data_IF_842344485219
#
_entry.id   IF_842344485219
#
_cell.length_a   1.000
_cell.length_b   1.000
_cell.length_c   1.000
_cell.angle_alpha   90.00
_cell.angle_beta   90.00
_cell.angle_gamma   90.00
#
_symmetry.space_group_name_H-M   'P 1'
#
loop_
_entity.id
_entity.type
_entity.pdbx_description
1 polymer ?
#
# COMPACT_ATOMS: atom_id res chain seq x y z
N UNK A 1 4.29 7.41 -9.13
CA UNK A 1 3.26 8.66 -8.45
C UNK A 1 2.37 9.40 -9.03
N UNK A 2 1.22 8.90 -9.28
CA UNK A 2 -0.06 9.46 -10.22
C UNK A 2 -0.44 10.51 -9.37
N UNK A 3 -0.73 11.99 -9.76
CA UNK A 3 -1.47 13.19 -9.40
C UNK A 3 -3.06 12.85 -9.48
N UNK A 4 -3.74 12.99 -8.12
CA UNK A 4 -5.01 12.63 -8.42
C UNK A 4 -6.14 13.27 -9.65
N UNK A 5 -5.55 14.30 -9.68
CA UNK A 5 -6.35 14.98 -11.15
C UNK A 5 -6.02 13.88 -12.36
N UNK A 6 -4.98 13.02 -12.47
CA UNK A 6 -4.72 12.46 -13.51
C UNK A 6 -5.23 11.05 -13.66
N UNK A 7 -5.37 10.75 -12.18
CA UNK A 7 -5.49 9.10 -12.33
C UNK A 7 -6.64 8.37 -12.94
N UNK A 8 -7.73 9.10 -12.95
CA UNK A 8 -8.90 8.44 -14.21
C UNK A 8 -8.54 8.42 -15.06
N UNK A 9 -7.65 9.75 -16.11
CA UNK A 9 -7.24 9.81 -17.21
C UNK A 9 -6.46 8.39 -17.21
N UNK A 10 -5.70 8.34 -16.66
CA UNK A 10 -4.56 7.61 -16.46
C UNK A 10 -5.26 6.01 -16.52
N UNK A 11 -6.20 5.55 -16.06
CA UNK A 11 -6.65 4.70 -16.01
C UNK A 11 -7.23 4.01 -16.79
N UNK A 12 -8.16 4.79 -17.41
CA UNK A 12 -8.96 4.57 -18.95
C UNK A 12 -8.04 4.58 -20.21
N UNK A 13 -6.31 5.13 -20.19
CA UNK A 13 -5.38 5.11 -21.00
C UNK A 13 -4.97 3.64 -20.89
N UNK A 14 -4.51 3.14 -19.65
CA UNK A 14 -4.24 1.78 -19.23
C UNK A 14 -5.10 0.71 -19.68
N UNK A 15 -6.81 0.81 -19.17
CA UNK A 15 -7.24 -0.08 -19.93
C UNK A 15 -7.71 -0.55 -21.33
N UNK A 16 -7.18 0.73 -21.72
CA UNK A 16 -7.52 0.59 -23.66
C UNK A 16 -6.46 0.11 -23.92
N UNK A 17 -4.99 0.40 -23.67
CA UNK A 17 -3.72 -0.09 -23.98
C UNK A 17 -3.84 -1.60 -23.69
N UNK A 18 -3.95 -2.31 -22.40
CA UNK A 18 -4.18 -3.64 -21.83
C UNK A 18 -5.65 -3.75 -21.30
N UNK A 19 -6.55 -4.45 -22.59
CA UNK A 19 -7.75 -4.55 -22.32
C UNK A 19 -7.71 -5.85 -21.25
N UNK A 20 -7.09 -6.37 -21.28
CA UNK A 20 -6.89 -8.04 -20.62
C UNK A 20 -6.21 -7.80 -19.48
N UNK A 21 -5.60 -6.91 -19.25
CA UNK A 21 -4.48 -6.63 -18.00
C UNK A 21 -5.55 -6.33 -16.17
N UNK A 22 -5.55 -6.36 -15.17
CA UNK A 22 -6.30 -6.26 -14.08
C UNK A 22 -5.70 -5.13 -13.54
N UNK A 23 -5.97 -3.87 -13.61
CA UNK A 23 -5.35 -2.60 -13.06
C UNK A 23 -6.11 -2.69 -11.76
N UNK A 24 -5.16 -2.75 -10.62
CA UNK A 24 -5.34 -2.09 -9.11
C UNK A 24 -4.39 -0.81 -8.60
N UNK A 25 -5.77 0.28 -8.11
CA UNK A 25 -5.07 1.77 -7.87
C UNK A 25 -5.60 1.89 -6.34
N UNK A 26 -4.43 2.26 -5.58
CA UNK A 26 -4.98 3.09 -4.42
C UNK A 26 -4.20 4.45 -4.24
N UNK A 27 -5.08 5.26 -3.48
CA UNK A 27 -4.10 6.37 -2.87
C UNK A 27 -3.46 6.27 -2.10
N UNK A 28 -2.41 6.59 -1.97
CA UNK A 28 -0.64 6.49 -1.21
C UNK A 28 -0.64 7.97 -0.55
N UNK A 29 -0.46 7.87 0.77
CA UNK A 29 0.11 9.50 1.83
C UNK A 29 1.75 8.50 1.75
N UNK A 30 2.44 9.69 2.24
CA UNK A 30 3.47 9.36 3.21
C UNK A 30 3.11 9.44 4.95
N UNK A 31 3.52 8.57 6.01
CA UNK A 31 3.91 9.17 7.00
C UNK A 31 4.28 8.20 7.83
N UNK A 32 4.71 8.74 9.27
CA UNK A 32 5.77 7.95 10.49
C UNK A 32 4.60 7.88 11.45
N UNK A 33 4.52 6.59 12.45
CA UNK A 33 4.24 6.42 13.31
C UNK A 33 4.69 7.29 14.55
N UNK A 34 4.14 8.10 15.26
CA UNK A 34 4.63 9.29 16.33
C UNK A 34 4.01 8.41 18.05
N UNK A 35 3.16 7.94 17.69
CA UNK A 35 2.88 7.19 18.98
C UNK A 35 1.97 6.08 18.65
N UNK A 36 2.26 5.33 20.08
CA UNK A 36 0.91 4.05 20.43
C UNK A 36 0.56 4.15 21.51
N UNK A 37 -0.72 4.03 21.63
CA UNK A 37 -1.63 4.73 22.68
C UNK A 37 -1.17 5.43 23.88
N UNK A 38 -1.03 6.74 22.91
CA UNK A 38 -0.61 8.09 23.34
C UNK A 38 0.68 8.46 23.64
N UNK A 39 1.82 6.98 24.04
CA UNK A 39 2.74 7.16 24.22
C UNK A 39 4.23 7.11 22.99
N UNK A 40 4.68 8.03 22.87
CA UNK A 40 5.65 8.81 21.77
C UNK A 40 6.84 7.31 21.88
N UNK A 41 6.59 7.26 20.17
CA UNK A 41 7.79 5.61 20.31
C UNK A 41 9.09 5.63 20.10
N UNK A 42 9.78 6.79 20.56
CA UNK A 42 10.83 7.19 21.11
C UNK A 42 11.41 6.59 22.69
N UNK A 43 9.81 6.55 23.25
CA UNK A 43 9.81 5.91 24.30
C UNK A 43 9.45 4.56 24.55
N UNK A 44 9.00 4.17 24.05
CA UNK A 44 8.73 2.66 23.41
C UNK A 44 9.38 1.70 23.19
N UNK A 45 10.05 0.46 24.11
CA UNK A 45 10.97 -0.47 23.82
C UNK A 45 10.08 -1.21 23.58
N UNK A 46 10.78 -1.73 22.00
CA UNK A 46 10.79 -2.45 21.10
C UNK A 46 11.86 -3.23 20.50
N UNK A 47 11.44 -4.65 20.45
CA UNK A 47 12.18 -5.69 19.84
C UNK A 47 13.03 -5.15 19.04
N UNK A 48 14.24 -5.33 18.30
CA UNK A 48 14.94 -5.29 17.16
C UNK A 48 14.22 -5.65 15.66
N UNK A 49 13.81 -6.77 15.78
CA UNK A 49 12.99 -7.60 14.87
C UNK A 49 11.44 -6.76 14.52
N UNK A 50 10.95 -6.42 15.18
CA UNK A 50 9.69 -5.56 15.24
C UNK A 50 9.72 -4.12 15.01
N UNK A 51 10.60 -3.33 15.14
CA UNK A 51 10.66 -2.13 15.18
C UNK A 51 10.55 -1.49 13.68
N UNK A 52 10.94 -2.19 12.50
CA UNK A 52 11.54 -1.07 11.38
C UNK A 52 9.59 -0.63 11.00
N UNK A 53 8.77 -0.88 11.51
CA UNK A 53 7.71 -0.38 11.19
C UNK A 53 7.92 0.91 11.30
N UNK A 54 8.31 1.57 12.72
CA UNK A 54 8.51 2.56 13.43
C UNK A 54 9.55 3.41 12.66
N UNK A 55 10.44 3.05 12.01
CA UNK A 55 11.40 3.86 11.77
C UNK A 55 11.67 4.20 10.73
N UNK A 56 11.25 5.77 10.70
CA UNK A 56 11.05 6.60 9.50
C UNK A 56 9.63 7.02 8.95
N UNK A 57 9.34 6.87 7.25
CA UNK A 57 8.29 7.27 6.52
C UNK A 57 7.71 5.66 6.21
N UNK A 58 6.25 5.78 6.15
CA UNK A 58 5.81 4.93 5.37
C UNK A 58 4.58 5.36 4.27
N UNK A 59 4.71 4.49 3.83
CA UNK A 59 2.87 4.21 2.81
C UNK A 59 2.38 3.66 3.45
N UNK A 60 0.97 5.06 3.50
CA UNK A 60 -0.40 4.28 3.80
C UNK A 60 -0.88 4.64 2.92
N UNK A 61 -2.38 3.58 3.02
CA UNK A 61 -3.43 4.74 2.54
C UNK A 61 -4.88 4.20 3.14
N UNK A 62 -6.16 4.63 2.37
CA UNK A 62 -6.71 4.27 3.28
C UNK A 62 -8.31 3.43 2.16
N UNK A 63 -8.99 2.99 2.57
CA UNK A 63 -9.90 2.57 2.16
C UNK A 63 -11.42 1.63 2.52
N UNK A 64 -12.69 2.16 2.27
CA UNK A 64 -13.67 2.31 2.52
C UNK A 64 -13.96 0.70 2.60
N UNK A 65 -13.63 -0.30 1.47
CA UNK A 65 -14.11 -1.58 1.56
C UNK A 65 -12.62 -2.53 1.67
N UNK A 66 -12.84 -3.57 2.30
CA UNK A 66 -11.42 -4.34 3.03
C UNK A 66 -11.27 -4.80 1.29
N UNK A 67 -9.75 -4.74 1.07
CA UNK A 67 -9.66 -5.48 0.22
C UNK A 67 -9.31 -6.94 0.06
N UNK A 68 -9.62 -7.20 -1.85
CA UNK A 68 -10.16 -8.87 -1.96
C UNK A 68 -8.89 -9.41 -1.52
N UNK A 69 -7.63 -9.44 -1.32
CA UNK A 69 -6.39 -9.66 -0.84
C UNK A 69 -6.09 -9.97 0.94
N UNK A 70 -6.95 -9.45 1.41
CA UNK A 70 -7.01 -9.47 2.58
C UNK A 70 -7.70 -10.17 3.50
N UNK A 71 -6.87 -10.85 4.32
CA UNK A 71 -7.37 -11.81 5.24
C UNK A 71 -7.42 -11.36 6.28
N UNK A 72 -8.41 -11.38 7.18
CA UNK A 72 -8.60 -10.69 8.79
C UNK A 72 -8.11 -11.69 9.44
N UNK A 73 -7.26 -11.61 10.32
CA UNK A 73 -6.89 -12.52 11.45
C UNK A 73 -8.27 -11.89 12.93
N UNK A 74 -8.24 -11.20 12.99
CA UNK A 74 -8.55 -10.47 14.28
C UNK A 74 -9.94 -9.45 13.72
N UNK A 75 -10.87 -8.74 14.77
CA UNK A 75 -11.49 -7.66 14.25
C UNK A 75 -12.78 -7.66 12.82
N UNK A 76 -13.44 -6.43 12.67
CA UNK A 76 -13.89 -6.66 11.70
C UNK A 76 -13.35 -5.14 10.72
N UNK A 77 -13.89 -5.40 9.52
CA UNK A 77 -13.86 -3.94 8.55
C UNK A 77 -15.03 -3.12 9.13
N UNK A 78 -14.59 -1.97 8.83
CA UNK A 78 -15.63 -0.88 9.09
C UNK A 78 -16.37 -0.81 7.89
N UNK A 79 -17.63 -0.31 8.09
CA UNK A 79 -18.84 -0.22 7.08
C UNK A 79 -18.55 0.86 5.88
N UNK A 80 -18.71 0.96 4.57
CA UNK A 80 -18.41 1.41 3.51
C UNK A 80 -18.74 3.08 3.99
N UNK A 81 -19.84 3.32 4.93
CA UNK A 81 -20.15 5.06 5.21
C UNK A 81 -20.22 5.26 6.47
N UNK A 82 -18.98 4.74 7.02
CA UNK A 82 -18.54 4.78 8.38
C UNK A 82 -17.83 6.08 8.70
N UNK A 83 -17.94 6.93 9.71
CA UNK A 83 -18.18 8.36 9.86
C UNK A 83 -17.53 8.88 10.82
N UNK A 84 -17.60 7.55 12.03
CA UNK A 84 -16.85 7.98 13.59
C UNK A 84 -15.32 8.08 13.45
N UNK A 85 -15.26 7.66 14.72
CA UNK A 85 -13.53 8.21 15.25
C UNK A 85 -12.68 7.66 13.99
N UNK A 86 -11.08 8.57 13.81
CA UNK A 86 -10.42 7.44 12.52
C UNK A 86 -10.25 5.82 13.08
N UNK A 87 -10.24 5.39 12.40
CA UNK A 87 -9.78 3.55 12.29
C UNK A 87 -8.87 3.49 11.27
N UNK A 88 -7.94 2.47 11.69
CA UNK A 88 -6.97 1.91 11.47
C UNK A 88 -7.29 0.30 11.21
N UNK A 89 -6.78 -0.49 10.11
CA UNK A 89 -6.19 -1.91 10.06
C UNK A 89 -4.67 -1.61 9.82
N UNK A 90 -4.35 -2.91 10.67
CA UNK A 90 -2.90 -2.84 10.64
C UNK A 90 -2.29 -4.22 10.75
N UNK A 91 -1.65 -4.73 9.80
CA UNK A 91 -0.97 -5.86 10.09
C UNK A 91 -0.67 -6.25 11.07
N UNK A 92 -1.32 -7.84 11.10
CA UNK A 92 -1.01 -8.65 12.28
C UNK A 92 0.12 -9.04 12.56
N UNK A 93 1.70 -9.36 11.74
CA UNK A 93 2.66 -9.73 12.04
C UNK A 93 3.14 -8.44 12.30
N UNK A 94 3.35 -6.89 12.00
CA UNK A 94 4.23 -6.25 12.77
C UNK A 94 3.46 -5.84 13.78
N UNK A 95 2.10 -5.79 13.59
CA UNK A 95 1.42 -5.28 15.24
C UNK A 95 1.77 -6.20 16.03
N UNK A 96 1.74 -7.17 16.23
CA UNK A 96 2.40 -8.54 17.07
C UNK A 96 3.47 -7.96 17.83
N UNK A 97 4.56 -7.86 16.68
CA UNK A 97 6.11 -7.28 17.30
C UNK A 97 6.03 -6.33 17.03
N UNK A 98 5.03 -5.65 17.74
CA UNK A 98 5.35 -4.27 18.36
C UNK A 98 4.44 -4.29 19.78
N UNK A 99 3.56 -5.28 20.00
CA UNK A 99 2.79 -5.46 20.78
C UNK A 99 1.62 -4.88 20.90
N UNK A 100 0.72 -4.24 19.75
CA UNK A 100 -0.58 -3.64 19.80
C UNK A 100 -1.58 -5.44 19.76
N UNK A 101 -2.86 -4.35 20.26
CA UNK A 101 -3.74 -5.24 20.34
C UNK A 101 -5.02 -4.49 19.70
N UNK A 102 -6.12 -5.11 19.35
CA UNK A 102 -7.18 -4.74 19.01
C UNK A 102 -7.97 -3.91 19.68
N UNK A 103 -8.02 -2.57 19.34
CA UNK A 103 -9.02 -1.14 19.82
C UNK A 103 -8.11 -0.27 20.27
N UNK A 104 -6.20 -0.94 20.79
CA UNK A 104 -5.03 0.21 20.96
C UNK A 104 -5.53 1.11 19.50
N UNK A 105 -4.85 2.85 19.83
CA UNK A 105 -4.63 3.76 19.01
C UNK A 105 -3.02 3.62 18.34
N UNK A 106 -2.77 4.16 17.25
CA UNK A 106 -1.94 4.68 17.04
C UNK A 106 -2.14 6.27 16.04
N UNK A 107 -1.15 7.01 16.27
CA UNK A 107 -0.65 8.37 15.73
C UNK A 107 0.40 8.31 14.71
N UNK A 108 -0.08 8.71 13.57
CA UNK A 108 0.52 8.79 12.19
C UNK A 108 0.90 10.72 11.83
N UNK A 109 2.11 10.73 11.91
CA UNK A 109 2.13 11.95 11.60
C UNK A 109 2.22 11.72 9.60
N UNK A 110 1.43 12.63 8.99
CA UNK A 110 1.09 12.92 7.42
C UNK A 110 0.85 14.53 7.42
N UNK A 111 2.13 14.86 6.34
CA UNK A 111 2.13 16.19 5.84
C UNK A 111 1.90 17.20 6.88
N UNK A 112 2.80 16.46 8.15
CA UNK A 112 3.04 17.70 9.35
C UNK A 112 1.64 17.60 10.07
N UNK A 113 0.58 16.95 10.03
CA UNK A 113 -0.68 16.87 11.01
C UNK A 113 -0.54 15.27 11.87
N UNK A 114 -0.95 15.09 12.78
CA UNK A 114 -1.00 14.22 13.46
C UNK A 114 -2.29 13.91 13.35
N UNK A 115 -2.51 12.21 13.09
CA UNK A 115 -3.88 11.66 12.69
C UNK A 115 -3.93 10.34 13.76
N UNK A 116 -4.91 10.61 14.97
CA UNK A 116 -4.68 9.27 15.86
C UNK A 116 -5.97 8.29 15.48
N UNK A 117 -5.66 7.29 15.40
CA UNK A 117 -6.65 5.98 14.69
C UNK A 117 -6.73 4.51 15.85
N UNK A 118 -8.02 4.71 15.95
CA UNK A 118 -8.01 2.92 16.88
C UNK A 118 -7.78 1.79 15.63
N UNK A 119 -7.44 0.65 16.35
CA UNK A 119 -6.90 -0.60 15.25
C UNK A 119 -8.45 -1.00 15.45
N UNK A 120 -9.11 -1.35 14.18
CA UNK A 120 -10.49 -1.70 14.18
C UNK A 120 -10.26 -3.02 13.74
N UNK A 121 -9.17 -3.80 12.80
CA UNK A 121 -8.73 -5.00 13.07
C UNK A 121 -7.02 -5.30 12.51
N UNK A 122 -6.80 -6.67 12.40
CA UNK A 122 -6.06 -6.55 11.81
C UNK A 122 -5.68 -8.07 10.79
N UNK A 123 -4.97 -7.74 10.15
CA UNK A 123 -4.83 -8.25 8.35
C UNK A 123 -3.36 -9.15 8.39
N UNK A 124 -3.69 -10.67 8.00
CA UNK A 124 -2.67 -10.65 7.20
C UNK A 124 -1.94 -10.17 6.22
N UNK A 125 -0.62 -10.10 5.54
CA UNK A 125 -0.49 -9.05 4.51
C UNK A 125 0.39 -9.86 3.86
N UNK A 126 0.16 -10.05 2.78
CA UNK A 126 1.12 -11.42 1.98
C UNK A 126 2.32 -10.57 0.89
N UNK A 127 3.44 -10.13 1.25
CA UNK A 127 4.48 -9.15 0.43
C UNK A 127 5.09 -9.99 -0.32
N UNK A 128 4.20 -11.24 -0.56
CA UNK A 128 4.83 -12.66 -1.49
C UNK A 128 3.84 -11.88 -3.11
N UNK A 129 2.95 -11.37 -3.17
CA UNK A 129 1.88 -11.56 -3.88
C UNK A 129 2.01 -10.01 -4.82
N UNK A 130 1.98 -10.27 -5.83
CA UNK A 130 2.34 -8.79 -6.86
C UNK A 130 1.32 -7.79 -6.58
N UNK A 131 0.25 -7.97 -5.63
CA UNK A 131 -0.26 -7.15 -4.96
C UNK A 131 -0.02 -5.39 -4.68
N UNK A 132 -0.65 -4.61 -3.91
CA UNK A 132 0.18 -3.85 -3.17
C UNK A 132 -0.64 -3.72 -2.35
N UNK A 133 0.72 -3.98 -0.64
CA UNK A 133 0.47 -4.08 0.13
C UNK A 133 0.72 -3.21 1.00
N UNK A 134 0.04 -2.76 1.88
CA UNK A 134 0.42 -1.39 3.49
C UNK A 134 0.38 -2.30 4.60
N UNK A 135 1.21 -1.79 5.70
CA UNK A 135 1.14 -1.93 7.29
C UNK A 135 -0.33 -1.29 7.94
N UNK A 136 -0.26 -0.38 6.84
CA UNK A 136 -1.66 0.63 7.96
C UNK A 136 -2.62 1.04 6.29
N UNK A 137 -3.75 0.63 6.55
CA UNK A 137 -4.70 1.28 5.77
C UNK A 137 -6.14 1.47 6.74
N UNK A 138 -6.31 2.83 6.43
CA UNK A 138 -7.09 3.54 7.50
C UNK A 138 -8.39 3.81 6.64
N UNK A 139 -9.37 4.23 7.63
CA UNK A 139 -10.63 4.49 7.25
C UNK A 139 -10.80 5.86 6.14
N UNK A 140 -12.03 5.96 5.31
CA UNK A 140 -11.52 7.39 4.73
C UNK A 140 -11.45 8.21 5.31
N UNK A 141 -12.40 8.57 5.96
CA UNK A 141 -12.33 9.69 7.39
C UNK A 141 -11.00 10.37 8.02
N UNK A 142 -10.22 9.22 7.92
CA UNK A 142 -8.59 9.52 8.34
C UNK A 142 -8.41 10.34 7.83
N UNK A 143 -8.22 10.77 6.44
CA UNK A 143 -7.71 11.82 5.21
C UNK A 143 -8.77 12.56 4.51
N UNK A 144 -9.88 12.68 5.04
CA UNK A 144 -10.34 13.42 4.15
C UNK A 144 -10.18 14.74 3.82
N UNK A 145 -9.96 15.14 3.03
CA UNK A 145 -9.24 16.52 2.14
C UNK A 145 -7.63 16.69 2.49
N UNK A 146 -7.01 15.51 2.87
CA UNK A 146 -6.06 15.55 2.70
C UNK A 146 -5.04 15.25 1.12
N UNK A 147 -4.34 16.23 0.50
CA UNK A 147 -3.74 15.85 -0.71
C UNK A 147 -3.04 14.42 -0.93
N UNK A 148 -3.34 13.68 -1.65
CA UNK A 148 -2.81 12.67 -2.15
C UNK A 148 -1.91 12.23 -3.11
N UNK A 149 -1.23 11.44 -3.81
CA UNK A 149 -1.02 10.53 -4.71
C UNK A 149 -1.59 9.56 -5.04
N UNK A 150 -1.37 8.78 -6.08
CA UNK A 150 -2.40 7.38 -6.32
C UNK A 150 -0.87 6.43 -6.93
N UNK A 151 -1.03 5.17 -6.17
CA UNK A 151 -0.12 3.91 -6.79
C UNK A 151 -1.60 2.84 -7.48
N UNK A 152 -0.19 2.72 -8.79
CA UNK A 152 -1.23 1.51 -9.15
C UNK A 152 -0.35 0.81 -9.77
N UNK A 153 -1.27 -0.56 -9.76
CA UNK A 153 -0.27 -1.64 -10.54
C UNK A 153 -0.92 -2.16 -11.43
N UNK A 154 -0.65 -2.86 -12.94
CA UNK A 154 -1.42 -3.37 -14.02
C UNK A 154 -0.88 -5.12 -13.99
N UNK A 155 -1.33 -6.20 -13.86
CA UNK A 155 -0.99 -7.52 -14.35
C UNK A 155 -1.47 -7.75 -15.54
N UNK A 156 -1.18 -8.06 -16.14
CA UNK A 156 -1.24 -9.18 -17.84
C UNK A 156 -0.25 -9.85 -18.12
N UNK A 157 -1.13 -10.73 -17.39
CA UNK A 157 -0.37 -12.37 -18.04
C UNK A 157 0.05 -12.82 -19.18
N UNK A 158 -0.80 -12.21 -20.43
CA UNK A 158 -0.32 -12.38 -21.54
C UNK A 158 -0.04 -11.42 -22.51
N UNK A 159 -0.01 -10.32 -22.13
CA UNK A 159 1.40 -9.36 -22.17
C UNK A 159 2.64 -10.02 -23.06
N UNK A 160 2.52 -9.36 -24.45
CA UNK A 160 4.02 -10.00 -25.10
C UNK A 160 4.95 -8.73 -24.58
N UNK A 161 6.18 -8.72 -24.76
CA UNK A 161 7.09 -7.66 -24.84
C UNK A 161 6.75 -6.15 -26.20
N UNK A 162 6.52 -6.26 -26.69
CA UNK A 162 5.63 -5.42 -27.53
C UNK A 162 4.90 -4.51 -26.70
N UNK A 163 3.56 -5.14 -26.72
CA UNK A 163 2.50 -4.80 -25.58
C UNK A 163 2.77 -4.00 -24.24
N UNK A 164 3.56 -4.60 -24.09
CA UNK A 164 4.68 -3.52 -22.62
C UNK A 164 5.20 -2.33 -23.25
N UNK A 165 6.15 -2.59 -23.96
CA UNK A 165 6.33 -1.42 -24.58
C UNK A 165 5.76 -0.49 -25.30
N UNK A 166 5.20 -0.85 -25.94
CA UNK A 166 3.17 0.04 -26.41
C UNK A 166 2.77 1.20 -25.01
N UNK A 167 2.37 0.04 -23.96
CA UNK A 167 1.84 0.82 -22.53
C UNK A 167 2.41 1.56 -22.50
N UNK A 168 4.30 1.59 -21.98
CA UNK A 168 5.12 1.89 -21.60
C UNK A 168 5.23 3.36 -22.01
N UNK A 169 5.48 3.23 -23.42
CA UNK A 169 5.60 4.70 -24.20
C UNK A 169 4.13 5.35 -24.24
N UNK A 170 2.69 4.60 -24.44
CA UNK A 170 1.55 5.13 -24.10
C UNK A 170 1.30 6.41 -23.00
N UNK A 171 1.73 5.25 -21.77
CA UNK A 171 2.08 6.19 -20.65
C UNK A 171 2.76 7.39 -20.22
N UNK A 172 4.08 7.19 -20.58
CA UNK A 172 5.12 8.22 -20.88
C UNK A 172 5.20 9.44 -21.26
N UNK A 173 4.35 9.25 -22.69
CA UNK A 173 3.87 10.76 -23.44
C UNK A 173 2.39 11.32 -22.94
N UNK A 174 1.60 10.55 -22.55
CA UNK A 174 0.39 11.21 -21.55
C UNK A 174 0.53 12.09 -20.07
N UNK A 175 1.57 10.92 -19.78
CA UNK A 175 1.69 11.56 -17.76
C UNK A 175 2.94 11.33 -18.11
N UNK A 176 3.97 12.55 -18.20
CA UNK A 176 5.93 12.58 -17.83
C UNK A 176 5.79 12.85 -16.52
N UNK A 177 5.29 12.63 -15.67
CA UNK A 177 5.14 12.70 -14.43
C UNK A 177 5.39 11.66 -13.99
N UNK A 178 4.32 10.72 -14.33
CA UNK A 178 4.57 9.21 -13.56
C UNK A 178 5.57 8.16 -13.90
N UNK A 179 6.24 7.99 -12.74
CA UNK A 179 7.75 6.69 -12.55
C UNK A 179 6.75 5.86 -12.59
N UNK A 180 7.36 4.68 -13.96
CA UNK A 180 6.54 3.54 -14.19
C UNK A 180 8.06 2.50 -14.07
N UNK A 181 7.71 1.24 -13.14
CA UNK A 181 8.63 0.52 -12.71
C UNK A 181 8.33 -0.95 -13.51
N UNK A 182 9.17 -1.86 -14.02
CA UNK A 182 8.58 -2.98 -14.51
C UNK A 182 9.48 -3.97 -14.20
N UNK A 183 8.27 -4.98 -13.61
CA UNK A 183 8.69 -6.07 -12.37
C UNK A 183 8.94 -7.16 -13.23
N UNK A 184 8.26 -7.43 -14.44
CA UNK A 184 9.13 -8.88 -15.09
C UNK A 184 10.23 -8.78 -15.58
N UNK A 185 11.21 -7.56 -16.00
CA UNK A 185 12.63 -7.60 -16.49
C UNK A 185 13.26 -7.74 -14.77
N UNK A 186 12.90 -7.38 -13.58
CA UNK A 186 13.92 -7.75 -12.45
C UNK A 186 13.52 -8.91 -11.69
N UNK A 187 12.25 -10.19 -12.26
CA UNK A 187 11.95 -11.32 -12.09
C UNK A 187 12.93 -11.88 -13.06
N UNK A 188 12.81 -12.06 -14.24
CA UNK A 188 13.98 -12.21 -14.82
C UNK A 188 15.35 -12.59 -15.37
N UNK A 189 15.76 -11.42 -13.94
CA UNK A 189 17.20 -11.72 -13.73
C UNK A 189 16.94 -12.41 -12.88
N UNK A 190 16.52 -12.53 -11.69
CA UNK A 190 16.33 -13.51 -10.54
C UNK A 190 16.28 -14.60 -11.13
N UNK A 191 15.13 -15.16 -11.95
CA UNK A 191 15.19 -16.25 -12.06
C UNK A 191 16.07 -17.00 -12.65
N UNK A 192 17.24 -16.20 -13.53
CA UNK A 192 18.35 -16.47 -14.34
C UNK A 192 19.79 -16.96 -12.93
N UNK A 193 19.75 -15.99 -12.47
CA UNK A 193 20.78 -16.24 -10.78
C UNK A 193 20.24 -17.39 -10.34
N UNK A 194 18.88 -18.13 -10.06
CA UNK A 194 18.70 -18.76 -9.75
C UNK A 194 19.14 -20.21 -10.62
N UNK A 195 18.71 -20.02 -11.72
CA UNK A 195 19.02 -21.44 -12.67
C UNK A 195 20.40 -21.78 -12.49
N UNK A 196 21.09 -20.81 -12.23
CA UNK A 196 22.68 -20.42 -12.82
C UNK A 196 23.13 -21.32 -11.32
N UNK A 197 22.83 -21.45 -10.40
CA UNK A 197 22.68 -22.12 -8.80
C UNK A 197 22.71 -22.87 -8.55
N UNK A 198 21.71 -23.56 -9.68
CA UNK A 198 20.59 -25.11 -9.67
C UNK A 198 21.32 -25.43 -10.23
N UNK A 199 21.95 -25.28 -11.19
CA UNK A 199 23.08 -26.04 -12.33
C UNK A 199 24.50 -26.64 -11.92
N UNK A 200 24.97 -25.47 -10.70
CA UNK A 200 26.23 -25.94 -9.76
C UNK A 200 26.21 -26.96 -8.56
#
# INVERSE_FOLDING_TARGET
DIQSSDVDAFANLVGKESPRGVLVKVPMLRGRIMALNGVDVDKVKIPADGAWVLRGDRGLTYDARQPENATLTEGAWWPQDYSGEPLVSFSAEEGKAIGLKLGDSVTVNVLGRNVTAKIANFRQVEWETMGINFVMVFSPNAFAGAPHGWLATLTDKQASTADDARLLNAVTRAFPAVTTVRVKDALDIVNRLVAQLGTA
#
